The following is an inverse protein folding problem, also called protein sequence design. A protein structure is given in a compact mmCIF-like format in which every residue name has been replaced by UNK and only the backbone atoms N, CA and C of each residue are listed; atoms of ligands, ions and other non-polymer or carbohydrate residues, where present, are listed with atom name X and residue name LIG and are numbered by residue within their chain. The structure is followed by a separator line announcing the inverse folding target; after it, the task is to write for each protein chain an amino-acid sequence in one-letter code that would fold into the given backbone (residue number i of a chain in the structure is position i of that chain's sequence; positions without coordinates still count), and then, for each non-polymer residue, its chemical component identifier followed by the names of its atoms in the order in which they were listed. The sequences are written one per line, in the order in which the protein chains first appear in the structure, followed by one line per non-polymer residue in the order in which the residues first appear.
data_IF_308363643945
#
_entry.id   IF_308363643945
#
_cell.length_a   1.000
_cell.length_b   1.000
_cell.length_c   1.000
_cell.angle_alpha   90.00
_cell.angle_beta   90.00
_cell.angle_gamma   90.00
#
_symmetry.space_group_name_H-M   'P 1'
#
loop_
_entity.id
_entity.type
_entity.pdbx_description
1 polymer ?
#
# COMPACT_ATOMS: atom_id res chain seq x y z
N UNK A 1 19.09 -79.97 -10.30
CA UNK A 1 19.11 -78.70 -9.48
C UNK A 1 18.65 -77.46 -10.06
N UNK A 2 17.13 -76.86 -10.17
CA UNK A 2 17.64 -75.48 -10.69
C UNK A 2 17.63 -74.59 -9.33
N UNK A 3 18.45 -73.27 -9.56
CA UNK A 3 18.06 -72.60 -8.41
C UNK A 3 17.23 -71.10 -9.04
N UNK A 4 16.13 -70.68 -8.76
CA UNK A 4 15.33 -69.72 -8.60
C UNK A 4 15.98 -68.31 -8.25
N UNK A 5 16.36 -67.55 -8.88
CA UNK A 5 17.04 -66.55 -8.06
C UNK A 5 15.28 -65.45 -8.20
N UNK A 6 15.25 -65.09 -7.10
CA UNK A 6 14.44 -64.17 -6.71
C UNK A 6 14.69 -62.84 -6.75
N UNK A 7 14.09 -62.33 -8.03
CA UNK A 7 13.97 -60.51 -8.32
C UNK A 7 13.35 -59.86 -7.48
N UNK A 8 14.10 -59.12 -6.03
CA UNK A 8 13.28 -57.83 -5.12
C UNK A 8 13.06 -57.07 -6.17
N UNK A 9 12.13 -56.73 -7.03
CA UNK A 9 11.83 -55.25 -7.66
C UNK A 9 11.54 -54.39 -6.08
N UNK A 10 12.29 -53.28 -6.16
CA UNK A 10 12.31 -52.21 -4.98
C UNK A 10 11.33 -51.21 -5.61
N UNK A 11 10.14 -51.05 -5.69
CA UNK A 11 8.77 -50.11 -5.88
C UNK A 11 9.52 -48.54 -5.08
N UNK A 12 10.42 -47.83 -5.60
CA UNK A 12 10.29 -46.60 -5.03
C UNK A 12 9.38 -45.67 -5.37
N UNK A 13 8.87 -45.52 -4.42
CA UNK A 13 7.46 -44.69 -4.49
C UNK A 13 8.32 -43.37 -4.12
N UNK A 14 8.19 -42.32 -5.27
CA UNK A 14 8.37 -41.06 -4.68
C UNK A 14 7.61 -40.42 -4.05
N UNK A 15 7.23 -40.27 -3.08
CA UNK A 15 6.29 -39.19 -2.63
C UNK A 15 6.48 -37.56 -2.67
N UNK A 16 5.87 -37.15 -3.87
CA UNK A 16 5.63 -36.28 -4.40
C UNK A 16 5.05 -34.97 -3.07
N UNK A 17 5.34 -34.73 -2.32
CA UNK A 17 5.01 -34.20 -1.16
C UNK A 17 4.42 -32.60 -2.46
N UNK A 18 3.20 -32.55 -2.95
CA UNK A 18 2.72 -31.15 -3.22
C UNK A 18 2.92 -30.51 -1.98
N UNK A 19 3.77 -29.30 -1.86
CA UNK A 19 4.11 -28.06 -1.63
C UNK A 19 2.32 -27.44 -1.50
N UNK A 20 1.48 -27.69 -1.28
CA UNK A 20 0.30 -27.09 -0.97
C UNK A 20 -0.14 -25.68 -0.63
N UNK A 21 0.68 -24.99 -1.79
CA UNK A 21 0.39 -23.51 -1.81
C UNK A 21 -0.49 -23.28 -1.06
N UNK A 22 -0.52 -23.04 0.65
CA UNK A 22 -1.68 -21.92 1.47
C UNK A 22 -2.18 -21.27 0.74
N UNK A 23 -3.21 -21.26 0.42
CA UNK A 23 -3.81 -19.79 0.13
C UNK A 23 -4.54 -19.30 0.73
N UNK A 24 -4.15 -17.76 0.69
CA UNK A 24 -4.54 -16.89 2.31
C UNK A 24 -6.09 -16.78 2.50
N UNK A 25 -6.88 -17.65 1.70
CA UNK A 25 -8.28 -17.68 2.27
C UNK A 25 -8.97 -18.13 3.37
N UNK A 26 -9.31 -17.68 4.20
CA UNK A 26 -9.78 -18.05 5.52
C UNK A 26 -10.76 -16.86 5.98
N UNK A 27 -11.24 -16.92 7.14
CA UNK A 27 -12.18 -15.90 8.15
C UNK A 27 -12.03 -16.33 9.53
N UNK A 28 -11.46 -15.32 9.89
CA UNK A 28 -11.38 -15.52 11.57
C UNK A 28 -12.13 -14.17 12.35
N UNK A 29 -12.91 -14.69 13.39
CA UNK A 29 -12.80 -13.68 14.35
C UNK A 29 -12.79 -13.20 15.34
N UNK A 30 -12.68 -11.66 16.09
CA UNK A 30 -12.00 -11.68 17.27
C UNK A 30 -12.75 -10.08 17.56
N UNK A 31 -11.93 -9.64 18.57
CA UNK A 31 -11.85 -8.48 18.76
C UNK A 31 -10.57 -7.59 18.73
N UNK A 32 -10.21 -6.34 18.28
CA UNK A 32 -9.12 -5.40 17.99
C UNK A 32 -8.71 -4.92 19.67
N UNK A 33 -7.60 -5.83 20.10
CA UNK A 33 -7.22 -5.51 21.18
C UNK A 33 -5.36 -3.99 21.45
N UNK A 34 -5.50 -3.82 20.19
CA UNK A 34 -4.13 -2.91 20.42
C UNK A 34 -4.19 -2.56 18.57
N UNK A 35 -3.69 -1.65 18.78
CA UNK A 35 -3.75 -0.50 17.01
C UNK A 35 -1.92 -0.25 17.16
N UNK A 36 -1.36 -0.81 16.33
CA UNK A 36 0.46 -0.41 16.33
C UNK A 36 0.63 0.95 15.69
N UNK A 37 -0.04 0.69 14.44
CA UNK A 37 -0.09 2.00 13.70
C UNK A 37 -1.14 2.09 12.31
N UNK A 38 -1.45 3.01 11.40
CA UNK A 38 -2.63 2.67 10.42
C UNK A 38 -2.84 1.83 9.67
N UNK A 39 -1.85 0.39 9.73
CA UNK A 39 -2.22 -0.52 8.75
C UNK A 39 -1.89 -1.87 9.59
N UNK A 40 -1.20 -2.09 10.96
CA UNK A 40 -1.23 -2.88 11.92
C UNK A 40 -1.83 -2.58 12.86
N UNK A 41 -2.47 -3.82 13.57
CA UNK A 41 -3.37 -4.20 14.27
C UNK A 41 -3.00 -5.32 15.47
N UNK A 42 -3.47 -5.52 16.69
CA UNK A 42 -3.45 -6.91 17.35
C UNK A 42 -4.93 -7.49 17.40
N UNK A 43 -5.52 -8.60 17.38
CA UNK A 43 -6.55 -8.89 17.60
C UNK A 43 -6.59 -10.37 18.40
N UNK A 44 -7.49 -10.54 19.19
CA UNK A 44 -8.11 -11.53 19.70
C UNK A 44 -9.02 -12.48 19.75
N UNK A 45 -8.69 -13.14 19.16
CA UNK A 45 -9.67 -14.00 18.58
C UNK A 45 -10.46 -14.71 19.20
N UNK A 46 -11.70 -15.31 18.47
CA UNK A 46 -12.32 -15.91 18.91
C UNK A 46 -12.36 -17.38 19.94
N UNK A 47 -11.41 -17.87 19.46
CA UNK A 47 -10.47 -19.18 20.11
C UNK A 47 -9.33 -18.69 20.99
N UNK A 48 -9.69 -17.75 21.89
CA UNK A 48 -8.25 -17.37 22.45
C UNK A 48 -7.20 -16.84 22.06
N UNK A 49 -6.72 -17.24 20.83
CA UNK A 49 -5.47 -16.49 20.20
C UNK A 49 -5.19 -15.17 20.07
N UNK A 50 -4.15 -14.77 20.04
CA UNK A 50 -3.50 -13.51 20.19
C UNK A 50 -2.96 -13.69 18.67
N UNK A 51 -3.14 -12.50 17.25
CA UNK A 51 -2.27 -12.38 16.38
C UNK A 51 -2.04 -11.09 16.04
N UNK A 52 -0.95 -10.67 15.58
CA UNK A 52 -0.96 -9.36 14.69
C UNK A 52 -1.29 -9.53 13.29
N UNK A 53 -1.69 -8.49 13.25
CA UNK A 53 -2.69 -8.23 11.67
C UNK A 53 -2.30 -7.28 10.58
N UNK A 54 -1.28 -7.53 9.54
CA UNK A 54 -0.97 -6.60 8.61
C UNK A 54 -1.86 -6.50 7.74
N UNK A 55 -2.36 -5.15 7.20
CA UNK A 55 -3.95 -5.04 6.56
C UNK A 55 -3.28 -5.17 4.99
N UNK A 56 -3.83 -5.95 4.42
CA UNK A 56 -3.61 -6.40 2.96
C UNK A 56 -3.79 -5.09 2.17
N UNK A 57 -3.19 -4.39 1.73
CA UNK A 57 -3.49 -3.86 0.31
C UNK A 57 -3.15 -2.16 0.32
N UNK A 58 -2.95 -2.02 1.97
CA UNK A 58 -2.54 -0.42 1.89
C UNK A 58 -0.87 -0.58 2.96
N UNK A 59 -0.81 0.64 2.53
CA UNK A 59 0.73 1.08 3.20
C UNK A 59 0.01 2.50 4.25
N UNK A 60 0.51 2.63 5.39
CA UNK A 60 0.29 4.31 5.88
C UNK A 60 2.09 4.89 6.28
N UNK A 61 1.42 5.92 6.30
CA UNK A 61 2.96 6.33 6.12
C UNK A 61 3.44 6.20 8.31
N UNK A 62 4.74 5.90 8.68
CA UNK A 62 5.01 5.93 9.59
C UNK A 62 5.24 7.03 11.02
N UNK A 63 4.81 6.97 12.07
CA UNK A 63 4.86 7.74 12.79
C UNK A 63 5.09 9.49 12.54
N UNK A 64 6.49 9.48 12.29
CA UNK A 64 7.11 10.78 12.10
C UNK A 64 7.19 11.11 10.75
N UNK A 65 6.42 10.57 9.61
CA UNK A 65 6.40 11.29 8.13
C UNK A 65 4.90 11.80 8.56
N UNK A 66 4.46 12.71 7.13
CA UNK A 66 3.65 13.51 7.03
C UNK A 66 2.39 12.32 7.19
N UNK A 67 1.17 12.92 7.97
CA UNK A 67 -0.46 11.85 8.45
C UNK A 67 0.15 10.95 8.93
N UNK A 68 1.24 10.28 9.53
CA UNK A 68 1.70 8.96 9.97
C UNK A 68 0.70 8.80 11.54
N UNK A 69 1.05 9.78 12.44
CA UNK A 69 -0.09 9.57 13.56
C UNK A 69 -1.15 9.92 13.58
N UNK A 70 -1.53 10.85 12.25
CA UNK A 70 -3.45 10.88 11.90
C UNK A 70 -3.47 9.79 11.84
N UNK A 71 -2.86 8.66 10.75
CA UNK A 71 -3.18 7.52 9.98
C UNK A 71 -3.71 6.49 11.12
N UNK A 72 -2.37 6.21 12.14
CA UNK A 72 -2.48 5.36 13.62
C UNK A 72 -3.66 5.86 14.19
N UNK A 73 -4.00 7.15 14.70
CA UNK A 73 -5.02 8.08 15.25
C UNK A 73 -6.55 7.57 15.09
N UNK A 74 -6.58 7.35 13.20
CA UNK A 74 -7.65 7.02 12.83
C UNK A 74 -8.12 5.44 12.91
N UNK A 75 -6.73 4.85 12.69
CA UNK A 75 -6.93 3.16 12.56
C UNK A 75 -7.48 2.85 14.04
N UNK A 76 -7.07 3.48 15.14
CA UNK A 76 -7.54 3.24 16.29
C UNK A 76 -9.09 4.01 16.77
N UNK A 77 -9.52 4.99 16.37
CA UNK A 77 -10.65 5.23 15.92
C UNK A 77 -11.87 4.21 15.73
N UNK A 78 -11.63 4.00 15.05
CA UNK A 78 -11.99 2.67 13.87
C UNK A 78 -12.26 1.35 14.61
N UNK A 79 -11.02 0.77 14.80
CA UNK A 79 -10.67 -0.26 15.16
C UNK A 79 -10.67 -1.05 16.89
N UNK A 80 -10.13 -0.04 17.42
CA UNK A 80 -10.01 -0.42 19.09
C UNK A 80 -10.60 -1.04 19.48
N UNK A 81 -10.49 -1.93 20.20
CA UNK A 81 -11.90 -2.63 20.97
C UNK A 81 -13.05 -3.12 20.62
N UNK A 82 -12.97 -3.10 19.12
CA UNK A 82 -14.27 -3.40 18.14
C UNK A 82 -14.34 -4.92 18.26
N UNK A 83 -15.05 -5.75 17.75
CA UNK A 83 -14.99 -6.93 17.03
C UNK A 83 -14.42 -6.66 15.66
N UNK A 84 -14.03 -7.91 15.21
CA UNK A 84 -13.61 -7.98 13.60
C UNK A 84 -13.26 -8.95 13.18
N UNK A 85 -13.73 -8.99 11.78
CA UNK A 85 -13.92 -9.90 11.32
C UNK A 85 -12.59 -10.32 10.20
N UNK A 86 -11.74 -10.72 10.30
CA UNK A 86 -10.61 -10.90 9.27
C UNK A 86 -10.41 -11.85 8.01
N UNK A 87 -10.59 -11.71 6.96
CA UNK A 87 -10.67 -12.24 6.22
C UNK A 87 -9.51 -12.15 5.05
N UNK A 88 -8.59 -13.27 4.97
CA UNK A 88 -7.77 -13.40 4.15
C UNK A 88 -7.96 -13.27 2.20
N UNK A 89 -7.23 -13.35 1.32
CA UNK A 89 -7.14 -13.22 0.30
C UNK A 89 -6.49 -14.60 -0.42
N UNK A 90 -6.98 -15.02 -1.34
CA UNK A 90 -6.74 -16.36 -2.14
C UNK A 90 -5.36 -16.04 -2.87
N UNK A 91 -5.32 -14.74 -3.64
CA UNK A 91 -3.76 -14.71 -3.87
C UNK A 91 -3.20 -13.88 -3.18
N UNK A 92 -2.75 -13.91 -1.80
CA UNK A 92 -1.86 -13.33 -1.28
C UNK A 92 -1.53 -14.88 0.16
N UNK A 93 -0.26 -14.78 0.48
CA UNK A 93 0.11 -15.98 1.38
C UNK A 93 -0.67 -15.37 2.61
N UNK A 94 -1.04 -16.21 3.62
CA UNK A 94 -1.52 -16.39 5.03
C UNK A 94 -1.00 -15.46 6.41
N UNK A 95 0.58 -15.25 5.90
CA UNK A 95 1.21 -14.68 6.70
C UNK A 95 2.24 -14.02 6.40
N UNK A 96 2.81 -12.58 6.22
CA UNK A 96 4.14 -12.07 5.63
C UNK A 96 5.35 -12.75 6.43
N UNK A 97 6.80 -12.68 6.25
CA UNK A 97 7.86 -12.92 6.74
C UNK A 97 8.12 -12.53 7.79
N UNK A 98 7.16 -11.32 8.97
CA UNK A 98 7.15 -11.30 10.12
C UNK A 98 6.25 -11.44 10.87
N UNK A 99 5.60 -13.00 10.38
CA UNK A 99 4.91 -13.81 11.14
C UNK A 99 3.85 -12.77 11.22
N UNK A 100 3.19 -12.25 10.56
CA UNK A 100 1.83 -11.41 10.59
C UNK A 100 1.25 -12.02 9.53
N UNK A 101 -0.43 -12.14 10.44
CA UNK A 101 -1.50 -12.43 9.74
C UNK A 101 -1.79 -11.47 8.53
N UNK A 102 -2.09 -11.63 7.27
CA UNK A 102 -2.21 -10.91 6.46
C UNK A 102 -4.00 -10.93 6.36
N UNK A 103 -4.37 -9.92 6.00
CA UNK A 103 -6.04 -9.83 6.33
C UNK A 103 -6.43 -8.55 5.80
N UNK A 104 -7.78 -8.66 5.73
CA UNK A 104 -8.54 -7.55 5.28
C UNK A 104 -9.40 -7.37 6.63
N UNK A 105 -9.44 -6.53 7.27
CA UNK A 105 -10.14 -5.95 8.36
C UNK A 105 -11.02 -5.66 8.71
N UNK A 106 -12.62 -6.30 8.59
CA UNK A 106 -13.94 -5.89 8.38
C UNK A 106 -14.40 -5.61 10.12
N UNK A 107 -14.46 -4.10 9.99
CA UNK A 107 -15.61 -3.33 11.32
C UNK A 107 -16.29 -3.10 11.09
N UNK A 108 -17.96 -3.34 11.55
CA UNK A 108 -19.43 -2.86 11.78
C UNK A 108 -19.71 -3.31 10.08
N UNK A 109 -19.26 -4.15 9.25
CA UNK A 109 -19.30 -4.51 7.99
C UNK A 109 -18.31 -3.49 7.15
N UNK A 110 -17.61 -2.79 7.59
CA UNK A 110 -16.77 -1.98 6.71
C UNK A 110 -15.49 -2.52 6.93
N UNK A 111 -14.36 -2.52 5.61
CA UNK A 111 -12.74 -2.94 5.52
C UNK A 111 -12.26 -1.81 5.84
N UNK A 112 -11.59 -1.71 6.95
CA UNK A 112 -10.68 -0.69 7.89
C UNK A 112 -9.86 0.04 6.32
N UNK A 113 -9.16 -1.52 5.80
CA UNK A 113 -7.98 -0.64 5.03
C UNK A 113 -8.48 0.32 3.42
N UNK A 114 -9.57 -0.15 3.30
CA UNK A 114 -10.80 0.56 2.19
C UNK A 114 -11.04 2.16 2.65
N UNK A 115 -11.56 1.98 4.11
CA UNK A 115 -11.96 3.02 4.43
C UNK A 115 -10.84 4.41 4.68
N UNK A 116 -9.51 3.81 5.15
CA UNK A 116 -8.45 4.80 5.72
C UNK A 116 -7.64 4.95 4.52
N UNK A 117 -8.00 4.64 2.85
CA UNK A 117 -7.33 4.92 1.75
C UNK A 117 -8.50 5.72 1.42
N UNK A 118 -9.96 5.52 1.45
CA UNK A 118 -10.58 6.68 1.37
C UNK A 118 -10.98 7.88 1.80
N UNK A 119 -10.11 7.83 3.16
CA UNK A 119 -9.93 9.22 3.80
C UNK A 119 -8.68 9.77 3.90
N UNK A 120 -7.57 8.93 3.10
CA UNK A 120 -5.90 10.12 2.62
C UNK A 120 -5.26 9.23 3.82
N UNK A 121 -5.42 8.30 4.43
CA UNK A 121 -4.73 7.65 5.88
C UNK A 121 -3.56 6.81 5.38
N UNK A 122 -3.56 6.58 3.97
CA UNK A 122 -2.76 5.77 3.71
C UNK A 122 -2.86 5.37 1.88
N UNK A 123 -2.14 4.86 1.01
CA UNK A 123 -1.66 4.17 0.16
C UNK A 123 -2.04 3.58 -0.52
N UNK A 124 -2.32 2.89 -1.78
CA UNK A 124 -2.53 1.47 -2.18
C UNK A 124 -1.21 0.58 -2.18
N UNK A 125 -0.81 -0.16 -1.51
CA UNK A 125 0.33 -1.41 -1.45
C UNK A 125 0.02 -2.43 -2.27
N UNK A 126 0.29 -2.86 -3.00
CA UNK A 126 1.32 -4.39 -3.57
C UNK A 126 2.54 -4.73 -3.42
N UNK A 127 2.42 -5.46 -2.70
CA UNK A 127 3.74 -6.37 -2.07
C UNK A 127 4.54 -7.21 -3.47
N UNK A 128 4.07 -8.38 -3.35
CA UNK A 128 4.27 -9.22 -4.58
C UNK A 128 3.44 -9.58 -5.54
N UNK A 129 2.07 -9.87 -5.30
CA UNK A 129 1.20 -9.90 -6.60
C UNK A 129 -0.36 -9.26 -5.99
N UNK A 130 -1.09 -8.92 -7.13
CA UNK A 130 -2.23 -7.95 -7.06
C UNK A 130 -3.20 -8.80 -6.15
N UNK A 131 -3.65 -8.43 -5.14
CA UNK A 131 -4.85 -9.06 -3.94
C UNK A 131 -6.57 -8.83 -4.94
N UNK A 132 -7.49 -9.14 -4.43
CA UNK A 132 -8.70 -9.28 -4.99
C UNK A 132 -9.11 -7.94 -4.87
N UNK A 133 -9.02 -7.28 -3.96
CA UNK A 133 -9.85 -6.16 -3.68
C UNK A 133 -9.01 -4.88 -4.43
N UNK A 134 -8.42 -4.73 -4.98
CA UNK A 134 -7.12 -3.83 -5.63
C UNK A 134 -7.93 -2.91 -6.67
N UNK A 135 -8.70 -3.12 -7.06
CA UNK A 135 -9.87 -1.92 -8.03
C UNK A 135 -10.54 -1.43 -6.93
N UNK A 136 -11.16 -1.37 -5.74
CA UNK A 136 -11.69 -1.10 -5.09
C UNK A 136 -10.94 0.21 -4.37
N UNK A 137 -9.99 -0.35 -3.70
CA UNK A 137 -8.73 0.65 -3.47
C UNK A 137 -8.54 1.39 -4.06
N UNK A 138 -8.04 0.87 -5.71
CA UNK A 138 -7.80 2.09 -6.61
C UNK A 138 -8.60 3.27 -6.61
N UNK A 139 -9.58 2.85 -6.89
CA UNK A 139 -10.98 3.67 -6.86
C UNK A 139 -11.04 4.85 -5.49
N UNK A 140 -10.63 4.28 -4.67
CA UNK A 140 -11.10 4.82 -3.39
C UNK A 140 -9.97 6.13 -3.20
N UNK A 141 -8.35 5.27 -3.80
CA UNK A 141 -6.92 6.25 -3.42
C UNK A 141 -7.22 7.27 -4.47
N UNK A 142 -8.07 6.75 -5.78
CA UNK A 142 -8.25 8.27 -6.80
C UNK A 142 -9.05 8.93 -5.99
N UNK A 143 -10.27 8.98 -5.46
CA UNK A 143 -11.02 9.41 -4.57
C UNK A 143 -10.50 10.31 -3.88
N UNK A 144 -9.54 10.00 -2.86
CA UNK A 144 -9.11 10.65 -2.00
C UNK A 144 -7.61 11.72 -2.59
N UNK A 145 -7.00 11.30 -3.52
CA UNK A 145 -6.21 11.83 -4.36
C UNK A 145 -7.12 13.05 -4.84
N UNK A 146 -7.85 13.11 -5.56
CA UNK A 146 -8.30 14.21 -6.19
C UNK A 146 -9.19 15.17 -5.46
N UNK A 147 -9.20 14.74 -4.48
CA UNK A 147 -10.02 15.30 -3.25
C UNK A 147 -9.11 16.28 -2.06
N UNK A 148 -7.68 15.76 -2.30
CA UNK A 148 -6.10 16.43 -1.73
C UNK A 148 -6.39 15.89 -0.14
N UNK A 149 -7.05 14.22 0.04
CA UNK A 149 -7.53 13.82 1.53
C UNK A 149 -5.92 13.45 2.11
N UNK A 150 -5.43 13.77 3.21
CA UNK A 150 -4.33 13.00 3.79
C UNK A 150 -3.29 12.97 3.46
N UNK A 151 -2.59 11.95 2.88
CA UNK A 151 -1.29 12.08 2.41
C UNK A 151 -1.25 12.99 1.66
N UNK A 152 -2.37 12.79 0.40
CA UNK A 152 -2.26 13.35 -0.63
C UNK A 152 -2.20 14.99 -0.74
N UNK A 153 -2.56 15.54 0.60
CA UNK A 153 -2.00 16.59 1.02
C UNK A 153 -1.00 17.11 1.31
N UNK A 154 0.20 15.90 1.76
CA UNK A 154 1.67 16.25 2.22
C UNK A 154 2.50 16.84 1.20
N UNK A 155 3.35 17.80 1.47
CA UNK A 155 3.84 18.65 -0.10
C UNK A 155 2.83 19.39 -0.45
N UNK A 156 1.66 19.25 -0.63
CA UNK A 156 1.06 20.64 -0.96
C UNK A 156 0.83 21.63 0.07
N UNK A 157 2.20 22.37 0.29
CA UNK A 157 2.19 23.53 1.35
C UNK A 157 2.77 24.36 0.07
N UNK A 158 1.41 24.46 -0.37
CA UNK A 158 1.15 26.05 -1.17
C UNK A 158 0.13 25.65 -2.12
N UNK A 159 -1.00 26.18 -2.07
CA UNK A 159 -1.76 26.81 -3.52
C UNK A 159 -0.73 27.01 -4.89
N UNK A 160 -1.39 25.57 -6.16
CA UNK A 160 -0.57 26.20 -6.98
C UNK A 160 -0.19 27.73 -7.26
N UNK A 161 1.14 28.44 -7.45
CA UNK A 161 1.33 29.63 -7.03
C UNK A 161 -0.10 30.62 -8.21
N UNK A 162 -0.51 30.72 -7.92
CA UNK A 162 -1.60 31.62 -8.99
C UNK A 162 -0.77 32.62 -9.95
N UNK A 163 -1.28 32.39 -11.40
CA UNK A 163 -0.47 32.77 -12.31
C UNK A 163 0.32 34.01 -12.40
N UNK A 164 0.45 35.04 -11.69
CA UNK A 164 1.34 36.17 -11.28
C UNK A 164 3.46 35.26 -10.53
N UNK A 165 2.76 34.25 -9.71
CA UNK A 165 4.21 33.72 -9.32
C UNK A 165 4.23 32.66 -10.91
N UNK A 166 4.33 32.11 -11.84
CA UNK A 166 4.83 31.36 -12.54
C UNK A 166 5.89 31.62 -13.30
N UNK A 167 6.89 30.77 -13.19
CA UNK A 167 8.00 31.10 -14.62
C UNK A 167 7.39 30.60 -15.67
N UNK A 168 7.47 31.65 -17.08
CA UNK A 168 6.61 31.51 -18.53
C UNK A 168 6.94 30.62 -19.05
N UNK A 169 8.87 29.70 -18.70
CA UNK A 169 8.93 29.15 -19.30
C UNK A 169 8.28 27.55 -19.12
N UNK A 170 7.50 27.27 -18.07
CA UNK A 170 7.10 26.63 -18.01
C UNK A 170 5.70 26.14 -17.65
N UNK A 171 5.31 24.66 -17.87
CA UNK A 171 3.59 24.05 -18.21
C UNK A 171 3.72 21.96 -17.66
N UNK A 172 3.21 22.45 -16.65
CA UNK A 172 2.25 23.03 -15.34
C UNK A 172 3.08 24.41 -14.60
N UNK A 173 2.73 25.27 -14.00
CA UNK A 173 3.14 25.97 -13.42
C UNK A 173 4.22 25.75 -12.48
N UNK A 174 5.53 26.14 -12.77
CA UNK A 174 6.47 26.61 -11.43
C UNK A 174 7.10 27.52 -10.98
N UNK A 175 7.36 27.66 -9.52
CA UNK A 175 7.55 28.75 -9.02
C UNK A 175 8.87 29.65 -9.44
N UNK A 176 8.87 30.87 -9.40
CA UNK A 176 10.03 31.67 -9.60
C UNK A 176 11.07 31.52 -8.46
N UNK A 177 12.19 30.76 -8.48
CA UNK A 177 12.96 30.92 -7.71
C UNK A 177 14.62 30.87 -8.10
N UNK A 178 15.00 30.81 -7.62
CA UNK A 178 17.10 30.53 -8.22
C UNK A 178 17.34 29.64 -8.37
N UNK A 179 16.62 28.56 -7.96
CA UNK A 179 17.21 27.47 -8.73
C UNK A 179 15.56 26.51 -8.50
N UNK A 180 15.82 25.03 -9.08
CA UNK A 180 14.59 24.20 -8.92
C UNK A 180 15.47 22.68 -9.71
N UNK A 181 15.35 21.77 -8.93
CA UNK A 181 15.51 20.37 -9.85
C UNK A 181 14.54 19.57 -10.06
N UNK A 182 14.66 18.49 -10.83
CA UNK A 182 13.66 17.07 -11.19
C UNK A 182 13.10 16.51 -9.95
N UNK A 183 13.80 16.79 -8.51
CA UNK A 183 13.39 16.45 -7.14
C UNK A 183 12.26 16.97 -6.95
N UNK A 184 12.55 18.38 -6.86
CA UNK A 184 11.65 19.69 -6.28
C UNK A 184 10.23 19.49 -7.26
N UNK A 185 10.82 19.45 -8.11
CA UNK A 185 9.65 19.28 -9.80
C UNK A 185 7.88 17.90 -9.36
N UNK A 186 8.90 16.58 -9.17
CA UNK A 186 7.86 16.24 -8.56
C UNK A 186 7.78 16.20 -7.41
N UNK A 187 8.51 16.51 -6.57
CA UNK A 187 7.74 16.86 -4.94
C UNK A 187 6.32 17.55 -5.24
N UNK A 188 6.46 18.89 -6.21
CA UNK A 188 5.70 19.89 -6.74
C UNK A 188 4.48 18.82 -7.29
N UNK A 189 4.44 17.95 -8.01
CA UNK A 189 3.67 17.38 -8.58
C UNK A 189 3.51 17.69 -9.83
N UNK A 190 4.80 18.25 -10.56
CA UNK A 190 4.58 18.97 -11.89
C UNK A 190 5.37 18.44 -12.92
N UNK A 191 6.04 17.07 -12.23
CA UNK A 191 6.26 16.30 -13.52
C UNK A 191 5.64 15.03 -14.09
N UNK A 192 6.42 15.28 -15.41
CA UNK A 192 6.85 16.14 -16.64
C UNK A 192 6.17 17.36 -16.56
N UNK A 193 7.60 18.01 -16.78
CA UNK A 193 6.95 19.42 -17.38
C UNK A 193 7.50 19.39 -18.70
N UNK A 194 6.65 20.69 -19.44
CA UNK A 194 6.85 20.98 -20.20
C UNK A 194 7.29 22.33 -20.59
N UNK A 195 8.74 22.68 -21.18
CA UNK A 195 9.61 23.74 -21.73
C UNK A 195 8.62 24.42 -22.84
N UNK A 196 8.62 25.57 -22.41
CA UNK A 196 7.82 26.56 -23.10
C UNK A 196 8.88 27.77 -23.88
N UNK A 197 9.81 27.66 -23.68
CA UNK A 197 10.84 28.93 -23.77
C UNK A 197 12.05 29.36 -23.90
N UNK A 198 13.11 29.51 -22.67
CA UNK A 198 13.96 28.99 -21.94
C UNK A 198 14.23 28.10 -21.16
N UNK A 199 15.46 27.52 -20.58
CA UNK A 199 14.89 26.53 -19.70
C UNK A 199 15.62 27.07 -18.78
N UNK A 200 16.16 27.74 -17.77
CA UNK A 200 16.55 28.16 -16.81
C UNK A 200 17.12 27.62 -15.77
N UNK A 201 16.05 26.53 -15.10
CA UNK A 201 16.63 25.26 -14.25
C UNK A 201 17.40 23.96 -14.64
N UNK A 202 17.37 23.97 -16.09
CA UNK A 202 17.99 23.07 -16.62
C UNK A 202 17.46 21.90 -16.75
N UNK A 203 15.55 21.84 -16.84
CA UNK A 203 15.03 20.70 -16.38
C UNK A 203 15.18 19.80 -17.71
N UNK A 204 15.38 20.02 -18.49
CA UNK A 204 14.74 19.37 -19.84
C UNK A 204 16.63 19.10 -20.57
N UNK A 205 17.39 17.88 -20.29
CA UNK A 205 18.40 17.95 -20.43
C UNK A 205 18.65 17.37 -22.32
N UNK A 206 17.81 16.71 -22.46
CA UNK A 206 18.37 16.52 -23.65
C UNK A 206 17.30 17.20 -25.29
N UNK A 207 16.76 18.20 -24.54
CA UNK A 207 15.76 19.54 -25.53
C UNK A 207 14.80 18.55 -26.39
N UNK A 208 14.05 18.10 -25.60
CA UNK A 208 12.70 17.99 -26.85
C UNK A 208 11.71 18.39 -26.02
N UNK A 209 12.14 19.22 -25.25
CA UNK A 209 10.93 19.70 -25.07
C UNK A 209 10.06 19.66 -23.52
N UNK A 210 10.72 18.53 -23.14
CA UNK A 210 10.15 18.21 -21.81
C UNK A 210 11.10 17.81 -20.68
N UNK A 211 10.65 17.90 -19.49
CA UNK A 211 11.75 17.85 -18.42
C UNK A 211 11.24 16.90 -17.30
N UNK A 212 12.15 16.58 -16.62
CA UNK A 212 12.02 15.81 -15.45
C UNK A 212 11.11 14.33 -15.74
N UNK A 213 11.07 13.86 -16.72
CA UNK A 213 10.44 12.37 -17.18
C UNK A 213 11.04 11.63 -16.28
#
# INVERSE_FOLDING_TARGET
MKRSVLTVAVLLAALLVASAGFSGSFTKRGTVTRVIDGDTLVAKLDNGATTRVRLIGINTPEPGACYGQKAGARARTLALAKRVVLKGDATQKTRDRDGRLLAYAWIAGRDLGHRLIAGGFGKVYVYETPFTRIGAYRSAQDGARRAHRGVWACGASSPPPTTAGCHPSYSPCLPIVSDLDCGDVRTLGAAPVRVLGDDPYRLDGDNDGWGCE
#
